data_IF_352818202753
#
_entry.id   IF_352818202753
#
_cell.length_a   1.000
_cell.length_b   1.000
_cell.length_c   1.000
_cell.angle_alpha   90.00
_cell.angle_beta   90.00
_cell.angle_gamma   90.00
#
_symmetry.space_group_name_H-M   'P 1'
#
loop_
_entity.id
_entity.type
_entity.pdbx_description
1 polymer ?
#
# COMPACT_ATOMS: atom_id res chain seq x y z
N UNK A 1 -46.48 55.27 -25.32
CA UNK A 1 -46.21 53.92 -25.65
C UNK A 1 -47.39 53.17 -24.83
N UNK A 2 -48.23 51.88 -25.73
CA UNK A 2 -49.26 51.32 -24.92
C UNK A 2 -48.69 50.47 -24.15
N UNK A 3 -49.47 50.76 -22.65
CA UNK A 3 -49.23 49.85 -21.37
C UNK A 3 -48.99 48.43 -21.67
N UNK A 4 -49.49 47.43 -22.90
CA UNK A 4 -48.84 46.07 -23.15
C UNK A 4 -47.04 46.29 -23.26
N UNK A 5 -46.53 47.14 -24.16
CA UNK A 5 -44.96 47.18 -24.31
C UNK A 5 -44.57 47.81 -23.61
N UNK A 6 -44.91 48.71 -22.74
CA UNK A 6 -44.30 48.64 -20.78
C UNK A 6 -44.07 47.53 -20.28
N UNK A 7 -45.25 46.67 -19.90
CA UNK A 7 -45.42 45.40 -19.58
C UNK A 7 -44.09 44.23 -20.55
N UNK A 8 -44.28 44.07 -21.48
CA UNK A 8 -43.11 43.26 -22.25
C UNK A 8 -41.52 43.59 -21.74
N UNK A 9 -41.49 45.20 -21.96
CA UNK A 9 -40.12 45.73 -21.47
C UNK A 9 -39.72 45.10 -20.28
N UNK A 10 -40.75 45.23 -19.37
CA UNK A 10 -40.24 44.92 -17.99
C UNK A 10 -39.71 43.43 -17.86
N UNK A 11 -41.21 42.62 -18.61
CA UNK A 11 -40.69 40.95 -18.53
C UNK A 11 -39.00 40.79 -19.17
N UNK A 12 -38.75 41.72 -20.30
CA UNK A 12 -37.12 41.54 -20.67
C UNK A 12 -35.91 41.39 -19.94
N UNK A 13 -36.23 42.71 -19.24
CA UNK A 13 -35.67 43.26 -18.30
C UNK A 13 -35.45 42.21 -17.23
N UNK A 14 -36.56 42.13 -16.32
CA UNK A 14 -36.49 40.66 -15.57
C UNK A 14 -36.33 39.73 -15.83
N UNK A 15 -36.15 39.48 -16.68
CA UNK A 15 -35.72 38.09 -17.18
C UNK A 15 -33.82 38.29 -17.39
N UNK A 16 -33.67 39.22 -18.05
CA UNK A 16 -32.14 39.69 -17.98
C UNK A 16 -31.44 39.77 -17.19
N UNK A 17 -32.00 40.46 -16.35
CA UNK A 17 -31.39 40.17 -15.01
C UNK A 17 -30.93 38.95 -14.15
N UNK A 18 -32.27 38.79 -14.13
CA UNK A 18 -32.73 36.85 -13.98
C UNK A 18 -31.23 35.89 -14.03
N UNK A 19 -31.05 36.11 -15.50
CA UNK A 19 -30.14 34.83 -16.36
C UNK A 19 -28.61 36.00 -15.74
N UNK A 20 -28.48 37.13 -15.39
CA UNK A 20 -27.43 37.63 -15.04
C UNK A 20 -26.79 37.40 -13.78
N UNK A 21 -27.74 37.70 -13.18
CA UNK A 21 -27.25 36.73 -12.02
C UNK A 21 -27.27 35.25 -11.51
N UNK A 22 -28.47 34.69 -12.16
CA UNK A 22 -28.29 32.90 -12.34
C UNK A 22 -27.23 32.66 -13.02
N UNK A 23 -26.75 33.15 -14.09
CA UNK A 23 -25.62 32.41 -14.78
C UNK A 23 -24.54 32.40 -14.33
N UNK A 24 -23.70 33.10 -13.42
CA UNK A 24 -22.60 33.39 -13.02
C UNK A 24 -22.89 31.94 -11.74
N UNK A 25 -24.04 31.72 -10.90
CA UNK A 25 -24.59 30.85 -9.94
C UNK A 25 -24.35 29.39 -10.96
N UNK A 26 -25.04 29.33 -12.42
CA UNK A 26 -24.98 28.14 -13.08
C UNK A 26 -23.76 27.54 -14.03
N UNK A 27 -22.92 28.68 -13.70
CA UNK A 27 -21.31 28.67 -14.45
C UNK A 27 -20.37 28.63 -13.50
N UNK A 28 -20.74 28.64 -11.92
CA UNK A 28 -19.10 28.51 -11.04
C UNK A 28 -20.02 26.54 -10.42
N UNK A 29 -20.77 26.23 -11.30
CA UNK A 29 -21.11 24.88 -10.99
C UNK A 29 -19.83 24.24 -12.60
N UNK A 30 -19.05 25.00 -13.02
CA UNK A 30 -18.01 24.72 -13.84
C UNK A 30 -17.88 23.02 -13.76
N UNK A 31 -18.36 21.75 -14.24
CA UNK A 31 -18.01 20.35 -14.33
C UNK A 31 -17.13 20.04 -13.44
N UNK A 32 -17.19 19.93 -12.37
CA UNK A 32 -16.65 19.26 -11.11
C UNK A 32 -16.23 17.80 -11.60
N UNK A 33 -15.27 17.36 -11.72
CA UNK A 33 -15.02 16.14 -12.23
C UNK A 33 -15.52 15.30 -11.50
N UNK A 34 -16.04 14.13 -12.03
CA UNK A 34 -16.52 13.01 -10.40
C UNK A 34 -15.04 12.51 -10.14
N UNK A 35 -15.25 11.96 -9.21
CA UNK A 35 -14.10 10.83 -8.28
C UNK A 35 -14.15 9.66 -8.55
N UNK A 36 -13.83 9.39 -9.53
CA UNK A 36 -13.42 8.24 -10.62
C UNK A 36 -13.00 6.95 -9.19
N UNK A 37 -14.13 6.05 -8.59
CA UNK A 37 -13.69 5.36 -8.19
C UNK A 37 -15.00 4.22 -8.18
N UNK A 38 -13.91 3.11 -8.17
CA UNK A 38 -14.56 1.76 -8.28
C UNK A 38 -15.53 1.52 -7.38
N UNK A 39 -16.89 1.38 -7.24
CA UNK A 39 -17.33 1.01 -6.18
C UNK A 39 -17.57 0.18 -5.28
N UNK A 40 -17.06 -0.01 -4.09
CA UNK A 40 -16.86 -1.16 -3.58
C UNK A 40 -17.73 -2.11 -3.39
N UNK A 41 -17.33 -3.32 -3.58
CA UNK A 41 -18.13 -4.59 -3.44
C UNK A 41 -18.30 -5.38 -2.33
N UNK A 42 -18.76 -6.16 -1.91
CA UNK A 42 -18.43 -7.44 -0.91
C UNK A 42 -16.97 -8.09 -0.98
N UNK A 43 -16.75 -7.73 0.69
CA UNK A 43 -15.56 -8.51 0.35
C UNK A 43 -14.95 -9.73 1.32
N UNK A 44 -14.18 -10.28 1.30
CA UNK A 44 -13.74 -11.81 2.31
C UNK A 44 -12.92 -11.00 3.28
N UNK A 45 -13.21 -12.13 4.43
CA UNK A 45 -12.83 -12.02 5.83
C UNK A 45 -11.81 -12.79 5.78
N UNK A 46 -10.78 -12.50 5.54
CA UNK A 46 -9.92 -13.52 5.51
C UNK A 46 -8.59 -13.13 7.14
N UNK A 47 -8.19 -14.29 7.95
CA UNK A 47 -7.50 -13.89 8.74
C UNK A 47 -6.26 -14.41 8.46
N UNK A 48 -4.69 -14.15 8.84
CA UNK A 48 -3.61 -14.18 8.40
C UNK A 48 -2.66 -14.66 10.06
N UNK A 49 -2.02 -15.65 10.19
CA UNK A 49 -1.48 -16.49 11.34
C UNK A 49 -0.20 -16.24 11.07
N UNK A 50 0.73 -16.32 11.93
CA UNK A 50 2.24 -16.83 11.75
C UNK A 50 2.44 -18.05 12.55
N UNK A 51 2.69 -19.40 12.00
CA UNK A 51 2.13 -20.34 12.87
C UNK A 51 3.83 -21.24 12.78
N UNK A 52 5.13 -21.09 11.83
CA UNK A 52 5.87 -21.35 12.07
C UNK A 52 7.42 -20.16 10.96
N UNK A 53 8.35 -20.08 11.51
CA UNK A 53 9.54 -19.41 11.16
C UNK A 53 10.66 -20.06 11.26
N UNK A 54 11.63 -20.09 9.94
CA UNK A 54 12.93 -20.89 10.51
C UNK A 54 13.86 -20.00 9.20
N UNK A 55 14.73 -19.52 10.06
CA UNK A 55 16.07 -18.78 9.84
C UNK A 55 17.53 -19.23 9.87
N UNK A 56 18.05 -20.00 8.65
CA UNK A 56 19.50 -20.54 8.43
C UNK A 56 20.46 -19.11 8.04
N UNK A 57 21.24 -18.89 8.75
CA UNK A 57 22.52 -18.16 8.84
C UNK A 57 23.31 -18.75 8.13
N UNK A 58 23.58 -18.39 7.17
CA UNK A 58 24.73 -19.32 6.27
C UNK A 58 26.20 -18.39 6.60
N UNK A 59 27.35 -19.34 6.92
CA UNK A 59 28.46 -18.72 7.02
C UNK A 59 29.45 -18.06 5.81
N UNK A 60 29.90 -17.09 6.10
CA UNK A 60 30.40 -16.35 5.02
C UNK A 60 31.63 -17.57 4.58
N UNK A 61 31.75 -17.64 3.44
CA UNK A 61 32.93 -17.85 2.89
C UNK A 61 33.71 -16.93 2.79
N UNK A 62 34.98 -17.13 3.01
CA UNK A 62 36.22 -16.39 3.52
C UNK A 62 36.44 -14.88 2.39
N UNK A 63 35.93 -14.74 1.70
CA UNK A 63 35.83 -13.38 1.21
C UNK A 63 34.60 -12.13 2.07
N UNK A 64 35.88 -11.63 2.70
CA UNK A 64 36.27 -10.04 2.90
C UNK A 64 34.90 -9.49 3.07
N UNK A 65 34.24 -9.43 1.56
CA UNK A 65 33.16 -8.55 0.83
C UNK A 65 31.70 -9.20 1.43
N UNK A 66 31.48 -10.70 1.18
CA UNK A 66 30.45 -11.14 0.91
C UNK A 66 29.61 -10.99 2.07
N UNK A 67 28.33 -9.89 1.78
CA UNK A 67 27.18 -9.96 2.67
C UNK A 67 26.54 -11.41 3.28
N UNK A 68 26.35 -11.58 4.35
CA UNK A 68 25.82 -13.14 5.01
C UNK A 68 24.21 -13.45 3.95
N UNK A 69 24.44 -14.43 3.65
CA UNK A 69 23.15 -15.13 3.52
C UNK A 69 22.64 -15.59 4.27
N UNK A 70 21.07 -15.45 4.52
CA UNK A 70 19.28 -15.90 5.36
C UNK A 70 18.63 -16.82 4.39
N UNK A 71 18.67 -17.77 4.90
CA UNK A 71 18.18 -18.84 4.33
C UNK A 71 16.75 -19.05 4.89
N UNK A 72 15.31 -18.74 4.31
CA UNK A 72 14.07 -18.80 5.40
C UNK A 72 13.01 -19.83 5.31
N UNK A 73 12.58 -19.98 5.76
CA UNK A 73 11.05 -20.97 5.50
C UNK A 73 9.79 -20.62 6.72
N UNK A 74 9.26 -20.38 6.38
CA UNK A 74 7.78 -19.41 6.82
C UNK A 74 6.76 -20.21 6.36
N UNK A 75 5.82 -20.27 7.52
CA UNK A 75 4.52 -21.48 7.40
C UNK A 75 3.62 -20.60 7.80
N UNK A 76 2.64 -19.50 7.23
CA UNK A 76 1.24 -18.89 7.21
C UNK A 76 -0.04 -19.62 7.13
N UNK A 77 -0.49 -19.70 8.38
CA UNK A 77 -2.25 -20.23 8.25
C UNK A 77 -3.13 -19.17 7.82
N UNK A 78 -3.44 -18.91 6.73
CA UNK A 78 -4.30 -18.60 5.89
C UNK A 78 -5.93 -18.94 5.94
N UNK A 79 -6.84 -18.29 6.30
CA UNK A 79 -7.83 -18.64 6.86
C UNK A 79 -9.29 -17.41 6.07
N UNK A 80 -10.10 -18.41 5.31
CA UNK A 80 -10.86 -17.30 4.84
C UNK A 80 -12.19 -17.39 6.04
N UNK A 81 -12.89 -16.98 7.08
CA UNK A 81 -14.01 -16.39 7.59
C UNK A 81 -14.81 -16.22 7.53
N UNK A 82 -15.41 -15.78 5.41
CA UNK A 82 -16.34 -15.59 5.20
C UNK A 82 -16.96 -16.24 4.91
N UNK A 83 -18.37 -16.19 4.43
CA UNK A 83 -19.66 -17.00 3.73
C UNK A 83 -19.05 -17.45 2.43
N UNK A 84 -18.16 -16.72 1.85
CA UNK A 84 -18.00 -16.61 0.55
C UNK A 84 -16.76 -16.87 0.20
N UNK A 85 -17.01 -17.57 -1.11
CA UNK A 85 -15.38 -17.70 -1.61
C UNK A 85 -14.41 -16.93 -1.91
N UNK A 86 -13.57 -17.63 -1.98
CA UNK A 86 -12.64 -15.73 -2.41
C UNK A 86 -11.14 -16.17 -2.91
N UNK A 87 -10.54 -15.65 -3.80
CA UNK A 87 -9.15 -16.28 -4.00
C UNK A 87 -8.18 -15.20 -3.33
N UNK A 88 -6.85 -15.63 -3.09
CA UNK A 88 -5.82 -15.01 -2.56
C UNK A 88 -5.03 -14.51 -3.47
N UNK A 89 -4.87 -13.14 -3.67
CA UNK A 89 -3.79 -12.35 -4.91
C UNK A 89 -2.48 -12.57 -4.72
N UNK A 90 -2.32 -12.55 -2.98
CA UNK A 90 -1.11 -12.26 -2.83
C UNK A 90 -0.62 -11.97 -1.23
N UNK A 91 0.68 -12.73 -0.91
CA UNK A 91 0.77 -12.85 0.59
C UNK A 91 2.34 -11.86 0.76
N UNK A 92 2.40 -10.59 1.17
CA UNK A 92 3.26 -10.61 1.56
C UNK A 92 3.97 -11.12 3.35
N UNK A 93 4.91 -10.94 3.29
CA UNK A 93 5.89 -11.60 4.66
C UNK A 93 7.25 -10.62 4.77
N UNK A 94 7.09 -9.73 6.32
CA UNK A 94 8.22 -9.37 6.52
C UNK A 94 8.87 -10.01 7.94
N UNK A 95 10.35 -10.21 8.09
CA UNK A 95 10.93 -10.47 9.11
C UNK A 95 12.02 -8.60 9.57
N UNK A 96 11.43 -8.21 10.77
CA UNK A 96 12.38 -6.94 10.72
C UNK A 96 12.83 -7.37 12.52
N UNK A 97 14.16 -6.24 12.45
CA UNK A 97 14.03 -5.95 13.78
C UNK A 97 12.79 -4.80 14.77
N UNK A 98 12.41 -3.84 13.98
CA UNK A 98 11.51 -3.08 14.05
C UNK A 98 10.84 -2.98 13.02
N UNK A 99 9.26 -3.15 13.12
CA UNK A 99 8.19 -2.76 12.04
C UNK A 99 7.23 -2.12 12.69
N UNK A 100 6.96 -0.60 12.01
CA UNK A 100 5.57 0.16 12.38
C UNK A 100 4.70 0.14 11.45
N UNK A 101 3.40 0.03 11.77
CA UNK A 101 2.00 0.40 11.38
C UNK A 101 1.82 1.96 11.07
N UNK A 102 1.68 2.40 10.08
CA UNK A 102 1.51 3.38 9.73
C UNK A 102 -0.45 3.43 9.35
N UNK A 103 -1.24 4.39 9.91
CA UNK A 103 -2.40 4.35 9.63
C UNK A 103 -2.58 5.95 9.01
N UNK A 104 -2.59 5.78 7.13
CA UNK A 104 -2.63 7.48 6.48
C UNK A 104 -3.87 7.45 5.57
N UNK A 105 -3.32 8.39 4.80
CA UNK A 105 -4.58 8.48 3.44
C UNK A 105 -4.26 8.06 2.17
N UNK A 106 -2.24 7.66 1.82
CA UNK A 106 -2.51 7.39 0.65
C UNK A 106 -2.44 5.64 1.22
N UNK A 107 -3.01 4.91 0.08
CA UNK A 107 -3.15 3.26 -0.33
C UNK A 107 -1.33 2.94 -0.17
N UNK A 108 -0.76 2.39 0.66
CA UNK A 108 0.87 1.87 0.59
C UNK A 108 1.16 0.94 1.13
N UNK A 109 1.74 0.46 0.00
CA UNK A 109 3.15 -0.75 0.00
C UNK A 109 3.61 -0.52 0.66
N UNK A 110 4.03 -2.28 1.21
CA UNK A 110 5.44 -1.91 2.15
C UNK A 110 6.81 -1.20 2.03
N UNK A 111 6.86 -0.61 2.68
CA UNK A 111 8.14 -0.11 2.59
C UNK A 111 9.67 0.07 3.37
N UNK A 112 10.69 -0.51 2.60
CA UNK A 112 11.83 -1.18 3.93
C UNK A 112 12.75 0.23 3.58
N UNK A 113 13.57 -0.21 4.81
CA UNK A 113 14.90 0.73 4.94
C UNK A 113 15.89 -0.18 4.83
N UNK A 114 16.77 -0.72 3.88
CA UNK A 114 17.63 -1.76 4.44
C UNK A 114 19.11 -1.06 4.77
N UNK A 115 19.27 0.22 4.75
CA UNK A 115 20.67 0.22 5.02
C UNK A 115 20.43 2.57 5.20
N UNK A 116 20.49 2.63 6.40
CA UNK A 116 21.14 4.11 6.38
C UNK A 116 20.07 5.37 5.49
N UNK A 117 18.96 5.36 5.69
CA UNK A 117 18.18 6.61 5.32
C UNK A 117 17.62 6.44 4.01
N UNK A 118 16.58 5.41 3.60
CA UNK A 118 15.41 5.72 3.17
C UNK A 118 14.63 6.79 3.00
N UNK A 119 14.69 7.80 2.17
CA UNK A 119 13.08 8.67 1.71
C UNK A 119 12.55 7.90 0.74
N UNK A 120 11.87 6.85 0.58
CA UNK A 120 10.71 6.40 -0.34
C UNK A 120 9.50 7.00 -0.21
N UNK A 121 9.39 8.57 -0.28
CA UNK A 121 8.16 8.53 -0.70
C UNK A 121 7.64 7.93 -1.65
N UNK A 122 6.73 6.94 -2.08
CA UNK A 122 5.75 6.30 -2.84
C UNK A 122 4.41 6.26 -2.39
N UNK A 123 3.76 6.60 -3.36
CA UNK A 123 2.21 6.76 -4.19
C UNK A 123 1.53 8.04 -2.82
N UNK A 124 1.47 9.38 -3.80
CA UNK A 124 0.34 10.06 -4.33
C UNK A 124 -0.65 9.27 -4.57
N UNK A 125 -1.80 9.46 -3.72
CA UNK A 125 -3.42 9.29 -3.98
C UNK A 125 -4.31 9.87 -4.49
N UNK A 126 -5.44 9.65 -4.62
CA UNK A 126 -6.73 10.84 -4.60
C UNK A 126 -7.72 10.07 -3.24
N UNK A 127 -7.88 10.70 -2.60
CA UNK A 127 -9.15 10.16 -1.60
C UNK A 127 -10.42 11.10 -2.06
N UNK A 128 -11.56 10.60 -1.47
CA UNK A 128 -12.44 11.18 -1.39
C UNK A 128 -12.59 12.10 -0.54
N UNK A 129 -12.32 12.95 0.64
CA UNK A 129 -11.73 13.73 1.05
C UNK A 129 -10.98 13.86 2.22
N UNK A 130 -11.01 14.93 2.77
CA UNK A 130 -10.38 15.13 4.22
C UNK A 130 -11.01 15.49 5.46
N UNK A 131 -10.69 15.77 6.69
CA UNK A 131 -11.15 17.00 7.41
C UNK A 131 -9.50 17.65 7.66
N UNK A 132 -9.52 19.15 7.40
CA UNK A 132 -8.59 19.64 7.36
C UNK A 132 -9.04 20.87 8.07
N UNK A 133 -7.92 20.83 9.32
CA UNK A 133 -8.65 21.83 10.48
C UNK A 133 -9.84 21.99 10.94
N UNK A 134 -11.06 21.02 10.91
CA UNK A 134 -12.20 20.50 10.85
C UNK A 134 -13.32 20.85 10.37
N UNK A 135 -12.36 21.20 8.31
CA UNK A 135 -13.29 21.79 7.50
C UNK A 135 -13.28 20.40 6.44
N UNK A 136 -14.10 19.85 6.34
CA UNK A 136 -14.36 19.15 5.13
C UNK A 136 -14.02 19.19 3.88
N UNK A 137 -12.69 18.88 3.42
CA UNK A 137 -12.12 19.22 2.01
C UNK A 137 -12.29 17.69 1.29
N UNK A 138 -13.32 17.71 0.20
CA UNK A 138 -13.48 16.90 -0.93
C UNK A 138 -13.29 17.68 -2.55
N UNK A 139 -12.82 18.60 -2.34
CA UNK A 139 -13.05 19.11 -3.99
C UNK A 139 -11.55 19.95 -4.39
N UNK A 140 -11.11 19.97 -5.14
CA UNK A 140 -10.04 20.63 -5.37
C UNK A 140 -9.93 20.74 -6.97
N UNK A 141 -9.06 21.94 -6.94
CA UNK A 141 -9.27 22.88 -7.92
C UNK A 141 -7.71 22.21 -8.56
N UNK A 142 -7.60 21.86 -10.03
CA UNK A 142 -6.29 21.49 -10.37
C UNK A 142 -6.17 22.41 -11.46
N UNK A 143 -5.10 22.66 -12.12
CA UNK A 143 -4.73 23.44 -13.36
C UNK A 143 -4.27 22.40 -14.41
N UNK A 144 -4.79 23.06 -15.76
CA UNK A 144 -4.65 22.95 -17.24
C UNK A 144 -5.69 20.90 -17.21
N UNK A 145 -4.43 20.18 -17.97
CA UNK A 145 -5.19 18.83 -18.04
C UNK A 145 -4.29 18.08 -16.64
N UNK A 146 -5.55 17.23 -15.94
CA UNK A 146 -4.33 16.66 -14.60
C UNK A 146 -3.11 15.73 -14.97
N UNK A 147 -2.50 16.04 -14.15
CA UNK A 147 -0.90 15.98 -14.21
C UNK A 147 -0.94 14.71 -14.66
N UNK A 148 -0.56 13.98 -15.46
CA UNK A 148 0.05 12.61 -15.86
C UNK A 148 1.18 12.19 -15.10
N UNK A 149 1.25 13.40 -14.24
CA UNK A 149 2.50 13.52 -13.40
C UNK A 149 2.14 14.18 -11.94
N UNK A 150 1.65 13.72 -11.20
CA UNK A 150 1.53 14.18 -9.58
C UNK A 150 2.45 13.00 -9.21
N UNK A 151 3.15 12.14 -10.03
CA UNK A 151 4.08 10.94 -10.20
C UNK A 151 5.39 11.73 -10.30
N UNK A 152 5.54 12.78 -11.35
CA UNK A 152 6.65 13.27 -12.31
C UNK A 152 7.26 14.21 -11.51
N UNK A 153 6.28 15.06 -10.37
CA UNK A 153 7.20 16.25 -10.00
C UNK A 153 8.35 16.47 -9.06
N UNK A 154 7.82 14.78 -8.22
CA UNK A 154 8.84 14.35 -7.23
C UNK A 154 9.82 13.33 -7.11
N UNK A 155 10.21 12.97 -8.50
CA UNK A 155 10.94 12.10 -8.51
C UNK A 155 12.21 12.00 -9.53
N UNK A 156 12.72 13.42 -9.39
CA UNK A 156 13.84 13.89 -9.90
C UNK A 156 14.64 14.61 -9.03
N UNK A 157 14.87 14.25 -7.63
CA UNK A 157 15.93 14.50 -6.87
C UNK A 157 16.92 13.09 -6.74
N UNK A 158 17.75 13.05 -7.90
CA UNK A 158 18.52 11.80 -7.38
C UNK A 158 19.76 12.16 -6.54
N UNK A 159 19.45 12.77 -5.31
CA UNK A 159 20.77 13.62 -4.47
C UNK A 159 20.03 12.90 -2.62
N UNK A 160 20.53 12.11 -2.37
CA UNK A 160 19.98 11.69 -0.58
C UNK A 160 19.25 11.92 -0.22
N UNK A 161 19.03 10.95 1.04
CA UNK A 161 17.73 11.20 1.95
C UNK A 161 17.69 12.46 3.33
N UNK A 162 18.74 13.42 3.03
CA UNK A 162 18.97 14.50 3.59
C UNK A 162 18.16 15.81 2.64
N UNK A 163 17.99 15.76 1.40
CA UNK A 163 17.50 16.51 0.43
C UNK A 163 15.92 16.19 0.35
N UNK A 164 15.25 14.98 0.95
CA UNK A 164 14.10 14.89 1.29
C UNK A 164 13.04 16.06 2.44
N UNK A 165 14.03 15.91 3.37
CA UNK A 165 13.36 16.42 4.71
C UNK A 165 13.41 17.99 4.86
N UNK A 166 14.30 18.48 3.51
CA UNK A 166 14.90 19.94 3.27
C UNK A 166 13.55 20.25 2.60
N UNK A 167 13.28 19.62 1.56
CA UNK A 167 12.40 20.15 0.77
C UNK A 167 10.84 19.98 1.41
N UNK A 168 10.61 19.26 2.27
CA UNK A 168 9.17 18.78 2.76
C UNK A 168 9.42 20.04 3.72
N UNK A 169 10.39 20.44 4.53
CA UNK A 169 10.27 21.64 5.91
C UNK A 169 10.21 22.79 4.80
N UNK A 170 10.11 22.82 3.63
CA UNK A 170 10.05 24.28 2.61
C UNK A 170 9.11 24.23 2.34
N UNK A 171 8.39 23.25 2.41
CA UNK A 171 6.46 23.48 1.30
C UNK A 171 5.86 24.34 2.29
N UNK A 172 4.70 24.83 1.57
CA UNK A 172 4.12 25.77 2.23
C UNK A 172 3.22 24.78 3.54
N UNK A 173 3.10 25.63 3.99
CA UNK A 173 1.68 25.25 5.12
C UNK A 173 0.43 25.84 5.39
N UNK A 174 0.16 26.87 4.73
CA UNK A 174 -0.76 27.81 4.31
C UNK A 174 -1.63 27.37 2.78
N UNK A 175 -2.60 26.86 2.83
CA UNK A 175 -2.90 26.66 1.55
C UNK A 175 -3.51 28.27 0.91
N UNK A 176 -2.47 28.03 -0.34
CA UNK A 176 -2.65 28.96 -1.12
C UNK A 176 -4.14 30.04 -1.72
N UNK A 177 -4.57 30.84 -1.77
CA UNK A 177 -5.83 31.41 -2.42
C UNK A 177 -5.71 30.56 -4.02
N UNK A 178 -7.11 30.35 -4.33
CA UNK A 178 -7.35 30.04 -5.67
C UNK A 178 -6.94 31.05 -6.37
N UNK A 179 -6.60 30.93 -7.77
CA UNK A 179 -6.04 31.28 -8.60
C UNK A 179 -7.18 32.35 -9.36
N UNK A 180 -7.03 33.82 -9.62
CA UNK A 180 -8.17 34.44 -10.38
C UNK A 180 -8.40 34.09 -11.77
N UNK A 181 -7.35 33.08 -12.47
CA UNK A 181 -7.71 32.76 -13.59
C UNK A 181 -8.30 31.17 -13.17
N UNK A 182 -8.73 30.80 -12.76
CA UNK A 182 -8.61 29.26 -12.12
C UNK A 182 -9.82 28.83 -12.94
N UNK A 183 -11.26 29.67 -13.67
CA UNK A 183 -12.02 29.02 -14.23
C UNK A 183 -11.10 29.12 -15.62
N UNK A 184 -10.54 29.52 -15.88
CA UNK A 184 -10.21 29.28 -17.43
C UNK A 184 -8.83 28.68 -18.00
N UNK A 185 -8.28 28.01 -16.49
CA UNK A 185 -6.79 27.95 -16.34
C UNK A 185 -6.86 25.68 -15.64
N UNK A 186 -7.84 25.29 -15.14
CA UNK A 186 -7.87 24.54 -14.49
C UNK A 186 -9.44 23.86 -14.60
N UNK A 187 -9.67 22.51 -13.74
CA UNK A 187 -11.04 22.21 -13.21
C UNK A 187 -11.20 21.79 -11.88
N UNK A 188 -11.99 21.73 -11.34
CA UNK A 188 -12.59 21.04 -10.05
C UNK A 188 -12.66 19.65 -10.43
N UNK A 189 -11.80 19.23 -9.36
CA UNK A 189 -12.43 17.60 -9.20
C UNK A 189 -12.88 17.21 -7.48
N UNK A 190 -13.55 16.35 -7.75
CA UNK A 190 -13.90 15.77 -6.32
C UNK A 190 -12.81 14.76 -5.80
N UNK A 191 -12.36 14.72 -4.45
CA UNK A 191 -11.26 14.09 -3.91
C UNK A 191 -10.11 15.23 -4.33
N UNK A 192 -9.59 14.54 -2.84
CA UNK A 192 -8.63 15.38 -2.64
C UNK A 192 -6.96 14.89 -2.97
N UNK A 193 -5.78 14.74 -3.93
CA UNK A 193 -5.05 14.42 -3.79
C UNK A 193 -3.57 14.98 -2.69
N UNK A 194 -3.40 13.54 -2.33
CA UNK A 194 -2.57 13.34 -0.74
C UNK A 194 -1.63 12.59 -0.87
N UNK A 195 -0.38 12.83 -0.44
CA UNK A 195 1.08 12.04 -0.57
C UNK A 195 1.28 12.17 1.20
N UNK A 196 1.84 10.77 1.65
CA UNK A 196 2.33 10.47 3.10
C UNK A 196 4.20 10.29 2.51
N UNK A 197 4.62 10.98 3.16
CA UNK A 197 6.27 10.95 3.56
C UNK A 197 7.30 10.30 4.90
N UNK A 198 7.78 9.63 4.60
CA UNK A 198 8.56 9.37 6.00
C UNK A 198 9.77 9.37 5.93
N UNK A 199 10.64 9.62 6.94
CA UNK A 199 11.94 9.51 7.40
C UNK A 199 12.29 8.63 8.27
N UNK A 200 13.35 8.00 8.34
CA UNK A 200 13.64 7.35 9.51
C UNK A 200 15.06 7.46 9.70
N UNK A 201 15.42 8.31 11.04
CA UNK A 201 16.77 8.48 11.36
C UNK A 201 17.35 7.00 12.37
N UNK A 202 18.38 6.87 11.37
CA UNK A 202 18.72 5.07 12.02
C UNK A 202 19.32 5.80 13.61
N UNK A 203 20.10 6.69 13.29
CA UNK A 203 20.88 7.08 14.88
C UNK A 203 20.02 7.27 15.80
N UNK A 204 19.03 8.13 15.63
CA UNK A 204 18.34 8.58 16.74
C UNK A 204 17.36 7.28 16.49
N UNK A 205 16.80 6.42 15.63
CA UNK A 205 16.01 5.76 16.32
C UNK A 205 14.22 6.31 16.08
N UNK A 206 14.35 7.29 15.34
CA UNK A 206 12.90 7.91 15.04
C UNK A 206 12.72 7.78 13.42
N UNK A 207 11.31 7.92 14.06
CA UNK A 207 10.25 7.82 12.79
C UNK A 207 9.69 9.61 12.80
N UNK A 208 10.05 9.88 11.26
CA UNK A 208 8.99 11.52 11.09
C UNK A 208 8.23 11.24 10.08
N UNK A 209 7.24 11.72 9.75
CA UNK A 209 5.79 11.62 8.95
C UNK A 209 5.58 12.97 8.20
N UNK A 210 5.19 13.02 6.96
CA UNK A 210 4.49 14.27 6.76
C UNK A 210 3.70 14.19 5.46
N UNK A 211 2.36 14.73 6.31
CA UNK A 211 1.08 14.56 5.08
C UNK A 211 1.13 15.69 3.91
N UNK A 212 1.19 15.49 2.85
CA UNK A 212 0.63 16.95 1.64
C UNK A 212 0.00 16.84 0.92
N UNK A 213 -1.03 17.57 0.55
CA UNK A 213 -1.98 17.57 -0.21
C UNK A 213 -1.70 18.56 -1.19
N UNK A 214 -2.01 18.22 -2.57
CA UNK A 214 -2.36 19.17 -3.80
C UNK A 214 -3.73 19.89 -3.77
N UNK A 215 -3.31 21.32 -3.31
CA UNK A 215 -4.81 22.19 -3.40
C UNK A 215 -4.50 23.39 -4.16
N UNK A 216 -6.03 23.81 -4.63
CA UNK A 216 -5.06 25.10 -5.59
C UNK A 216 -3.61 25.37 -6.37
N UNK A 217 -3.79 24.32 -7.25
CA UNK A 217 -2.14 24.17 -8.12
C UNK A 217 -0.72 23.97 -7.18
N UNK A 218 -0.70 23.87 -5.97
CA UNK A 218 0.47 24.10 -5.08
C UNK A 218 0.54 22.46 -3.79
N UNK A 219 1.45 21.80 -3.77
CA UNK A 219 1.52 20.75 -2.52
C UNK A 219 1.85 21.91 -1.11
N UNK A 220 0.70 21.50 -0.34
CA UNK A 220 1.19 22.15 0.94
C UNK A 220 0.88 20.86 2.02
N UNK A 221 2.20 21.07 2.69
CA UNK A 221 2.26 20.23 3.88
C UNK A 221 1.10 20.61 5.04
N UNK A 222 0.54 19.25 5.50
CA UNK A 222 -0.99 19.41 6.64
C UNK A 222 -0.68 18.63 7.24
N UNK A 223 0.85 17.67 7.99
CA UNK A 223 1.07 17.21 8.59
C UNK A 223 0.56 17.67 10.70
N UNK A 224 -0.75 16.71 10.76
CA UNK A 224 -1.13 16.77 11.89
C UNK A 224 -2.29 17.66 11.80
N UNK A 225 -2.89 18.69 10.75
CA UNK A 225 -3.81 19.08 10.84
C UNK A 225 -4.86 18.22 10.02
N UNK A 226 -4.84 17.33 9.63
CA UNK A 226 -5.57 16.62 8.69
C UNK A 226 -5.99 15.06 9.37
N UNK A 227 -7.71 14.56 9.43
CA UNK A 227 -8.13 13.64 9.92
C UNK A 227 -8.77 12.92 8.86
N UNK A 228 -8.64 11.88 8.32
CA UNK A 228 -9.23 10.69 7.49
C UNK A 228 -10.30 9.79 8.15
N UNK A 229 -11.45 9.55 7.41
CA UNK A 229 -12.37 8.79 8.08
C UNK A 229 -12.28 7.55 8.02
N UNK A 230 -11.61 7.31 6.73
CA UNK A 230 -10.91 5.63 6.40
C UNK A 230 -9.83 5.21 5.93
N UNK A 231 -9.06 6.00 7.09
CA UNK A 231 -7.29 5.72 7.44
C UNK A 231 -6.92 4.39 6.31
N UNK A 232 -6.20 4.01 5.19
CA UNK A 232 -5.05 3.22 4.77
C UNK A 232 -4.20 2.52 5.74
N UNK A 233 -3.45 1.39 6.17
CA UNK A 233 -2.40 0.85 6.71
C UNK A 233 -1.26 0.92 5.88
N UNK A 234 -0.25 1.41 5.51
CA UNK A 234 0.90 1.23 5.47
C UNK A 234 2.42 0.49 5.87
N UNK A 235 2.97 0.23 5.95
CA UNK A 235 4.30 -1.03 6.89
C UNK A 235 5.37 -0.50 6.51
N UNK A 236 5.73 0.02 7.76
CA UNK A 236 7.31 0.39 7.23
C UNK A 236 8.01 -0.50 8.34
N UNK A 237 9.59 -0.95 7.63
CA UNK A 237 10.34 -1.47 8.33
C UNK A 237 11.58 -1.08 8.19
N UNK A 238 12.25 -1.16 9.68
CA UNK A 238 13.37 -0.91 10.19
C UNK A 238 14.47 -1.59 10.46
N UNK A 239 15.97 -2.05 9.76
CA UNK A 239 16.40 -3.47 10.53
C UNK A 239 16.00 -4.55 9.59
N UNK A 240 15.45 -4.21 8.54
CA UNK A 240 14.89 -5.51 7.53
C UNK A 240 15.76 -6.49 7.67
N UNK A 241 14.82 -7.42 7.84
CA UNK A 241 15.80 -8.81 7.89
C UNK A 241 15.22 -9.56 6.43
N UNK A 242 14.23 -9.63 6.02
CA UNK A 242 13.34 -10.61 4.93
C UNK A 242 12.25 -9.82 4.87
N UNK A 243 12.33 -9.03 3.67
CA UNK A 243 10.74 -8.93 2.83
C UNK A 243 10.90 -10.05 1.25
N UNK A 244 9.36 -10.76 1.58
CA UNK A 244 9.09 -11.45 0.74
C UNK A 244 7.65 -11.31 0.16
N UNK A 245 7.42 -11.22 -1.05
CA UNK A 245 6.00 -10.82 -1.08
C UNK A 245 5.93 -12.13 -2.78
N UNK A 246 4.60 -12.88 -2.56
CA UNK A 246 4.52 -14.03 -3.48
C UNK A 246 2.71 -13.26 -4.10
N UNK A 247 2.83 -13.57 -5.69
CA UNK A 247 2.07 -13.00 -6.03
C UNK A 247 0.81 -14.66 -6.55
N UNK A 248 -0.36 -14.58 -6.62
CA UNK A 248 -1.28 -15.64 -7.15
C UNK A 248 -2.05 -15.30 -8.38
N UNK A 249 -1.39 -15.74 -9.76
CA UNK A 249 -1.74 -14.74 -10.96
C UNK A 249 -2.46 -15.94 -11.56
N UNK A 250 -3.07 -15.84 -12.79
CA UNK A 250 -3.45 -16.47 -13.77
C UNK A 250 -2.10 -16.64 -14.69
N UNK A 251 -2.10 -17.95 -15.38
CA UNK A 251 -0.91 -17.97 -16.38
C UNK A 251 -1.39 -16.26 -18.31
N UNK A 252 -2.34 -15.98 -18.09
CA UNK A 252 -2.52 -15.10 -18.80
C UNK A 252 -2.78 -13.44 -18.81
N UNK A 253 -2.26 -13.58 -17.31
CA UNK A 253 -2.32 -12.23 -16.79
C UNK A 253 -1.56 -11.79 -16.85
N UNK A 254 0.01 -11.69 -17.67
CA UNK A 254 1.62 -11.24 -18.20
C UNK A 254 1.37 -11.64 -19.57
N UNK A 255 1.04 -10.47 -20.70
CA UNK A 255 1.24 -10.43 -21.86
C UNK A 255 2.47 -9.44 -21.87
N UNK A 256 3.76 -10.25 -21.09
CA UNK A 256 4.63 -9.30 -21.34
C UNK A 256 5.83 -10.25 -20.71
N UNK A 257 7.35 -9.78 -20.83
CA UNK A 257 8.42 -11.15 -19.99
C UNK A 257 8.25 -11.47 -19.06
N UNK A 258 8.28 -12.80 -18.53
CA UNK A 258 8.21 -13.74 -17.37
C UNK A 258 8.94 -12.54 -16.54
N UNK A 259 8.28 -12.29 -15.42
CA UNK A 259 9.38 -11.72 -13.97
C UNK A 259 10.21 -12.80 -13.37
N UNK A 260 11.92 -12.54 -14.00
CA UNK A 260 12.60 -13.14 -13.84
C UNK A 260 12.60 -13.79 -12.08
N UNK A 261 12.70 -15.37 -11.55
CA UNK A 261 13.46 -15.49 -10.69
C UNK A 261 14.58 -14.73 -10.12
N UNK A 262 13.83 -13.54 -8.84
CA UNK A 262 14.82 -12.91 -9.18
C UNK A 262 15.93 -12.97 -8.01
N UNK A 263 16.92 -12.41 -8.86
CA UNK A 263 17.96 -12.59 -8.08
C UNK A 263 18.59 -11.40 -7.27
N UNK A 264 18.91 -11.46 -6.11
CA UNK A 264 20.05 -10.61 -5.37
C UNK A 264 19.24 -9.28 -4.51
N UNK A 265 18.85 -9.25 -3.98
CA UNK A 265 18.17 -7.95 -2.52
C UNK A 265 17.38 -8.65 -1.28
N UNK A 266 17.06 -7.82 -0.43
CA UNK A 266 16.65 -8.40 0.52
C UNK A 266 15.04 -8.31 0.13
N UNK A 267 14.53 -7.88 -0.84
CA UNK A 267 13.37 -8.26 -1.22
C UNK A 267 13.18 -9.12 -2.41
N UNK A 268 12.40 -10.30 -2.09
CA UNK A 268 12.20 -11.48 -2.87
C UNK A 268 10.65 -11.01 -3.26
N UNK A 269 10.41 -11.41 -4.69
CA UNK A 269 9.21 -11.40 -5.59
C UNK A 269 8.91 -13.07 -6.15
N UNK A 270 8.00 -13.46 -5.89
CA UNK A 270 7.73 -15.11 -6.37
C UNK A 270 6.62 -14.88 -6.98
N UNK A 271 6.12 -15.59 -8.28
CA UNK A 271 4.58 -15.68 -9.13
C UNK A 271 4.54 -16.87 -8.87
N UNK A 272 3.15 -17.44 -8.59
CA UNK A 272 3.07 -18.72 -8.45
C UNK A 272 1.77 -18.40 -9.11
N UNK A 273 1.36 -19.36 -10.19
CA UNK A 273 0.55 -19.85 -11.05
C UNK A 273 -0.83 -20.35 -10.41
N UNK A 274 -1.75 -19.26 -10.41
CA UNK A 274 -3.21 -19.83 -10.52
C UNK A 274 -4.16 -20.34 -11.22
N UNK A 275 -4.37 -21.44 -11.83
CA UNK A 275 -5.78 -21.72 -12.81
C UNK A 275 -5.86 -23.33 -12.79
N UNK A 276 -6.37 -23.50 -13.48
CA UNK A 276 -7.06 -25.17 -13.60
C UNK A 276 -5.68 -26.45 -13.36
N UNK A 277 -4.90 -26.35 -14.04
CA UNK A 277 -3.90 -27.18 -13.66
C UNK A 277 -2.44 -26.51 -13.10
N UNK A 278 -3.04 -25.49 -12.57
CA UNK A 278 -1.85 -24.74 -11.29
C UNK A 278 -2.49 -24.74 -9.88
N UNK A 279 -1.29 -23.75 -9.24
CA UNK A 279 -2.06 -23.70 -7.58
C UNK A 279 -3.48 -22.87 -7.75
N UNK A 280 -4.23 -23.74 -7.07
CA UNK A 280 -5.78 -23.82 -6.55
C UNK A 280 -5.46 -22.47 -5.37
N UNK A 281 -5.98 -21.36 -6.20
CA UNK A 281 -5.62 -20.17 -4.97
C UNK A 281 -6.67 -19.49 -4.28
N UNK A 282 -8.18 -20.35 -4.65
CA UNK A 282 -9.65 -20.07 -4.19
C UNK A 282 -9.38 -20.86 -2.46
N UNK A 283 -10.19 -20.24 -1.57
CA UNK A 283 -10.57 -20.49 -0.75
C UNK A 283 -11.44 -20.68 -0.14
N UNK A 284 -12.34 -21.83 -0.24
CA UNK A 284 -13.93 -22.48 0.18
C UNK A 284 -14.15 -20.99 1.80
N UNK A 285 -15.46 -20.87 2.01
CA UNK A 285 -15.77 -20.53 3.06
C UNK A 285 -15.35 -21.47 4.75
N UNK A 286 -15.26 -20.84 5.10
CA UNK A 286 -14.41 -21.48 6.51
C UNK A 286 -12.77 -22.06 6.40
N UNK A 287 -12.65 -21.63 5.07
CA UNK A 287 -11.43 -22.75 5.23
C UNK A 287 -9.92 -22.32 5.67
N UNK A 288 -9.15 -23.01 6.57
CA UNK A 288 -7.89 -22.70 6.61
C UNK A 288 -6.96 -23.81 6.15
N UNK A 289 -6.13 -23.04 5.22
CA UNK A 289 -4.72 -24.00 4.39
C UNK A 289 -3.50 -23.30 4.80
N UNK A 290 -2.31 -23.97 5.05
CA UNK A 290 -1.10 -23.75 5.15
C UNK A 290 0.23 -23.36 4.24
N UNK A 291 0.00 -22.05 3.85
CA UNK A 291 1.37 -21.42 2.52
C UNK A 291 2.43 -21.41 3.59
N UNK A 292 3.10 -21.93 2.12
CA UNK A 292 4.69 -22.39 2.96
C UNK A 292 5.48 -20.67 1.82
N UNK A 293 6.41 -19.89 2.46
CA UNK A 293 6.94 -19.08 1.98
C UNK A 293 8.61 -19.56 1.92
N UNK A 294 9.23 -19.93 0.87
CA UNK A 294 10.99 -20.33 1.21
C UNK A 294 11.66 -19.55 0.50
N UNK A 295 12.99 -18.61 0.80
CA UNK A 295 14.37 -18.25 -0.02
C UNK A 295 15.47 -18.33 0.39
N UNK A 296 16.15 -17.62 -0.42
CA UNK A 296 17.06 -17.16 0.21
C UNK A 296 17.97 -16.03 0.43
N UNK A 297 17.79 -14.53 1.23
CA UNK A 297 18.14 -13.16 0.81
C UNK A 297 19.44 -12.91 1.36
N UNK A 298 20.16 -11.84 0.56
CA UNK A 298 21.88 -11.36 0.83
C UNK A 298 20.92 -10.14 2.40
N UNK A 299 21.31 -10.27 3.42
CA UNK A 299 21.38 -9.11 4.43
C UNK A 299 22.15 -8.24 4.21
N UNK A 300 21.59 -6.96 4.05
CA UNK A 300 21.51 -5.86 3.69
C UNK A 300 22.65 -5.34 4.68
N UNK A 301 23.19 -5.88 5.98
CA UNK A 301 24.28 -5.27 7.03
C UNK A 301 24.42 -6.31 7.91
N UNK A 302 25.74 -6.34 8.85
CA UNK A 302 25.66 -7.50 9.43
C UNK A 302 24.65 -7.11 10.72
N UNK A 303 24.68 -6.18 11.13
CA UNK A 303 23.67 -5.93 12.00
C UNK A 303 21.94 -6.48 12.03
N UNK A 304 21.76 -6.81 11.12
CA UNK A 304 20.01 -7.98 10.59
C UNK A 304 20.86 -9.25 11.24
N UNK A 305 22.10 -9.98 11.86
CA UNK A 305 22.72 -11.48 12.46
C UNK A 305 22.24 -10.65 13.70
N UNK A 306 22.55 -9.10 14.40
CA UNK A 306 22.31 -8.77 15.95
C UNK A 306 20.64 -9.24 15.94
N UNK A 307 20.02 -8.74 14.94
CA UNK A 307 18.29 -9.13 15.88
C UNK A 307 18.38 -10.79 15.83
N UNK A 308 18.87 -11.49 15.39
CA UNK A 308 18.82 -13.37 15.60
C UNK A 308 19.42 -13.49 16.97
N UNK A 309 20.14 -13.13 17.02
CA UNK A 309 21.35 -13.15 18.59
C UNK A 309 20.44 -12.48 19.27
N UNK A 310 19.80 -11.80 19.38
CA UNK A 310 19.03 -11.07 20.08
C UNK A 310 17.32 -12.02 20.55
N UNK A 311 17.12 -12.88 19.97
CA UNK A 311 16.18 -13.98 20.45
C UNK A 311 14.98 -13.24 20.12
N UNK A 312 14.61 -12.18 19.51
CA UNK A 312 13.32 -11.51 19.20
C UNK A 312 13.40 -10.36 18.21
N UNK A 313 12.44 -11.22 17.06
CA UNK A 313 12.23 -10.26 15.96
C UNK A 313 10.67 -9.65 15.91
N UNK A 314 10.48 -8.76 14.96
CA UNK A 314 9.19 -8.67 14.51
C UNK A 314 8.71 -8.67 13.39
N UNK A 315 7.59 -9.71 13.18
CA UNK A 315 7.16 -9.94 11.92
C UNK A 315 5.58 -9.59 11.48
N UNK A 316 5.70 -9.27 10.03
CA UNK A 316 5.25 -9.10 9.46
C UNK A 316 4.27 -9.70 8.25
N UNK A 317 2.79 -10.23 7.79
CA UNK A 317 2.34 -11.19 7.68
C UNK A 317 1.03 -9.97 6.71
N UNK A 318 1.18 -9.94 5.26
CA UNK A 318 -0.48 -9.71 4.75
C UNK A 318 -1.22 -10.50 3.93
N UNK A 319 -1.97 -10.18 3.50
CA UNK A 319 -3.10 -11.24 2.09
C UNK A 319 -3.77 -10.12 1.49
N UNK A 320 -3.75 -10.14 0.18
CA UNK A 320 -3.85 -9.22 -0.42
C UNK A 320 -5.41 -10.36 -0.87
N UNK A 321 -6.55 -10.28 -0.39
CA UNK A 321 -7.66 -11.64 -1.16
C UNK A 321 -8.54 -10.59 -1.79
N UNK A 322 -9.67 -11.52 -2.94
CA UNK A 322 -10.70 -10.57 -3.79
C UNK A 322 -11.27 -11.96 -3.83
N UNK A 323 -13.08 -11.23 -3.99
CA UNK A 323 -13.74 -11.73 -4.66
C UNK A 323 -13.95 -11.87 -5.90
N UNK A 324 -13.82 -13.12 -7.02
CA UNK A 324 -14.14 -12.79 -8.12
C UNK A 324 -15.76 -12.52 -8.43
N UNK A 325 -16.12 -11.43 -8.73
CA UNK A 325 -17.42 -11.02 -9.54
C UNK A 325 -17.31 -10.83 -10.92
N UNK A 326 -18.21 -11.43 -11.44
CA UNK A 326 -18.70 -11.26 -12.71
C UNK A 326 -19.12 -9.27 -13.07
N UNK A 327 -18.62 -8.33 -13.63
CA UNK A 327 -19.20 -6.94 -13.68
C UNK A 327 -20.80 -7.08 -13.74
N UNK A 328 -21.26 -6.39 -12.87
CA UNK A 328 -23.27 -6.23 -13.22
C UNK A 328 -23.64 -4.82 -13.40
N UNK A 329 -23.99 -5.16 -14.77
CA UNK A 329 -24.44 -3.93 -16.03
C UNK A 329 -23.02 -3.55 -16.35
N UNK A 330 -21.83 -4.04 -16.54
CA UNK A 330 -20.76 -3.07 -16.89
C UNK A 330 -20.27 -2.78 -15.87
N UNK A 331 -20.55 -2.62 -14.58
CA UNK A 331 -20.00 -2.00 -13.52
C UNK A 331 -18.94 -2.83 -12.82
N UNK A 332 -17.52 -2.78 -12.93
CA UNK A 332 -17.14 -3.71 -11.90
C UNK A 332 -16.95 -3.18 -10.45
N UNK A 333 -16.60 -4.06 -9.07
CA UNK A 333 -16.36 -3.41 -8.00
C UNK A 333 -15.33 -3.56 -7.53
N UNK A 334 -15.05 -3.01 -6.84
CA UNK A 334 -13.66 -3.02 -5.82
C UNK A 334 -14.28 -4.52 -4.44
N UNK A 335 -13.77 -5.54 -4.78
CA UNK A 335 -14.18 -6.94 -3.99
C UNK A 335 -12.97 -7.03 -3.20
N UNK A 336 -11.45 -6.17 -2.89
CA UNK A 336 -10.54 -6.18 -2.65
C UNK A 336 -10.35 -6.13 -1.05
N UNK A 337 -9.62 -7.04 -0.37
CA UNK A 337 -9.30 -6.88 1.25
C UNK A 337 -7.84 -7.37 1.52
N UNK A 338 -7.62 -6.54 2.60
CA UNK A 338 -6.27 -6.70 2.82
C UNK A 338 -6.31 -6.74 4.22
N UNK A 339 -6.12 -8.18 4.82
CA UNK A 339 -5.61 -8.98 5.66
C UNK A 339 -4.35 -8.74 6.57
N UNK A 340 -3.68 -8.27 7.40
CA UNK A 340 -2.38 -8.04 8.44
C UNK A 340 -2.25 -8.47 9.29
N UNK A 341 -1.20 -8.90 9.57
CA UNK A 341 -0.24 -9.57 11.62
C UNK A 341 0.75 -8.98 11.68
N UNK A 342 0.29 -8.20 12.30
CA UNK A 342 2.07 -7.53 12.95
C UNK A 342 2.23 -8.14 14.35
N UNK A 343 3.35 -9.33 14.48
CA UNK A 343 3.57 -9.65 16.18
C UNK A 343 5.08 -9.85 16.29
N UNK A 344 5.42 -9.56 17.56
CA UNK A 344 6.68 -9.96 17.87
C UNK A 344 7.00 -11.18 18.55
N UNK A 345 8.03 -12.11 17.95
CA UNK A 345 7.78 -13.96 17.89
C UNK A 345 9.21 -14.14 18.75
N UNK A 346 9.48 -15.19 19.46
CA UNK A 346 10.79 -15.16 20.43
C UNK A 346 11.02 -16.60 19.25
N UNK A 347 12.50 -16.69 19.31
CA UNK A 347 12.83 -17.46 18.12
C UNK A 347 13.59 -18.39 19.36
N UNK A 348 14.25 -19.81 19.21
CA UNK A 348 14.68 -20.44 19.48
C UNK A 348 15.95 -20.84 18.82
N UNK A 349 17.07 -20.79 19.42
CA UNK A 349 18.20 -21.00 18.34
C UNK A 349 18.45 -22.45 18.58
N UNK A 350 18.68 -23.51 17.39
CA UNK A 350 19.20 -24.58 16.91
C UNK A 350 20.52 -24.98 16.67
N UNK A 351 20.68 -25.80 16.05
CA UNK A 351 21.87 -26.37 15.19
C UNK A 351 21.80 -25.51 13.83
N UNK A 352 20.62 -25.69 13.45
CA UNK A 352 20.10 -25.16 12.08
C UNK A 352 19.36 -23.99 11.87
N UNK A 353 20.02 -23.19 13.12
CA UNK A 353 18.91 -21.89 12.65
C UNK A 353 18.55 -21.33 13.71
N UNK A 354 17.34 -20.17 13.65
CA UNK A 354 16.66 -19.71 14.70
C UNK A 354 15.13 -20.15 14.30
N UNK A 355 14.73 -20.56 14.87
CA UNK A 355 13.02 -20.87 14.99
C UNK A 355 11.96 -20.74 15.98
N UNK A 356 11.15 -20.40 15.32
CA UNK A 356 9.73 -20.24 16.20
C UNK A 356 8.97 -21.33 15.62
N UNK A 357 8.26 -22.06 16.50
CA UNK A 357 7.00 -23.15 16.25
C UNK A 357 6.38 -23.16 17.08
N UNK A 358 5.14 -22.56 16.36
CA UNK A 358 3.29 -22.98 17.26
C UNK A 358 2.40 -24.13 16.85
N UNK A 359 3.04 -24.93 15.86
CA UNK A 359 2.22 -26.04 15.11
C UNK A 359 3.04 -27.31 14.88
N UNK A 360 4.03 -27.40 14.54
CA UNK A 360 4.82 -28.46 14.50
C UNK A 360 5.02 -29.30 15.87
N UNK A 361 4.41 -31.16 16.22
CA UNK A 361 4.72 -31.43 17.37
C UNK A 361 6.54 -31.99 17.01
N UNK A 362 6.96 -32.89 17.72
CA UNK A 362 8.22 -33.29 17.87
C UNK A 362 8.40 -34.12 16.46
N UNK A 363 7.80 -35.10 16.56
CA UNK A 363 7.45 -36.43 15.49
C UNK A 363 6.34 -35.84 14.26
N UNK A 364 6.74 -34.53 13.66
CA UNK A 364 5.94 -34.05 12.40
C UNK A 364 6.71 -33.14 11.56
N UNK A 365 6.39 -33.52 10.56
CA UNK A 365 7.28 -32.15 9.20
C UNK A 365 6.24 -31.95 8.41
N UNK A 366 6.21 -30.77 7.92
CA UNK A 366 6.10 -30.04 6.51
C UNK A 366 5.94 -30.76 5.70
N UNK A 367 5.06 -31.40 5.01
CA UNK A 367 5.27 -32.17 3.30
C UNK A 367 4.37 -30.82 2.47
N UNK A 368 5.09 -30.49 1.60
CA UNK A 368 4.64 -29.46 0.65
C UNK A 368 3.69 -30.04 -0.47
N UNK A 369 3.30 -29.65 -0.65
CA UNK A 369 2.04 -29.71 -2.41
C UNK A 369 3.04 -30.21 -3.40
N UNK A 370 2.63 -30.24 -4.50
CA UNK A 370 3.56 -30.78 -5.77
C UNK A 370 3.56 -29.17 -6.62
N UNK A 371 3.08 -28.05 -6.12
CA UNK A 371 3.59 -26.56 -6.06
C UNK A 371 4.41 -25.86 -5.76
N UNK A 372 4.87 -26.94 -3.99
CA UNK A 372 5.92 -26.25 -3.46
C UNK A 372 5.38 -25.11 -2.76
N UNK A 373 4.18 -25.00 -2.22
CA UNK A 373 3.02 -23.22 -2.25
C UNK A 373 2.14 -24.09 -0.75
N UNK A 374 2.01 -24.98 -0.87
CA UNK A 374 0.90 -25.70 0.18
C UNK A 374 1.74 -26.42 1.11
N UNK A 375 1.46 -26.45 2.43
CA UNK A 375 2.38 -27.63 3.49
C UNK A 375 1.40 -28.61 4.19
N UNK A 376 1.42 -29.83 4.35
CA UNK A 376 1.03 -30.58 5.17
C UNK A 376 1.33 -31.04 5.99
N UNK A 377 0.83 -30.97 7.75
CA UNK A 377 1.44 -31.70 8.64
C UNK A 377 1.47 -33.32 8.65
N UNK A 378 2.95 -34.13 8.67
CA UNK A 378 2.75 -35.57 8.42
C UNK A 378 3.86 -36.03 9.21
N UNK A 379 3.08 -37.16 10.20
CA UNK A 379 4.41 -37.69 10.77
C UNK A 379 5.57 -37.63 10.09
N UNK A 380 6.77 -38.08 10.92
CA UNK A 380 7.78 -38.52 10.44
C UNK A 380 8.11 -39.56 9.99
N UNK A 381 8.66 -40.35 9.29
CA UNK A 381 8.76 -41.43 8.81
C UNK A 381 9.76 -42.08 9.25
#
# INVERSE_FOLDING_TARGET
MKFGVKLIILAILAFSVGVAFASPLLYENLAVRPFRRTPQGPTADFGVDIVYANFAVQEQTSDVFSLPQISYRVVLNITNYSDIAAKLGSVNFAASQNITILEGASEGTTASSSGGGSSGGHFGTVIEGIWLDNEWLNVTWIPGVYPEGLDEVMTNNPWGSGDTVRFLSAMPTVIPSLPSNASETGYRMEGVPIKQYFFFNSSASTLQLWDSIYVNGTWVTVTGRIRIEQPVTSVLEFGTIIQATTNFAPRNAFNGTQLSDGTIGPSLWSTVWSEDDDFNNTWAPQQSRLIELTGTVTAATVDVINGFTAGRINVYAATNNYIYDEPVNGTFYDTSSLTTQLKSISLEKTADGYIYNKILGENQIFQPDQFGVEVFIKPRS
#
